data_IF_578101758423
#
_entry.id   IF_578101758423
#
_cell.length_a   1.000
_cell.length_b   1.000
_cell.length_c   1.000
_cell.angle_alpha   90.00
_cell.angle_beta   90.00
_cell.angle_gamma   90.00
#
_symmetry.space_group_name_H-M   'P 1'
#
loop_
_entity.id
_entity.type
_entity.pdbx_description
1 polymer ?
#
# COMPACT_ATOMS: atom_id res chain seq x y z
N UNK A 1 12.35 3.71 -17.38
CA UNK A 1 12.74 4.46 -18.58
C UNK A 1 12.40 5.76 -18.06
N UNK A 2 12.97 6.06 -16.68
CA UNK A 2 14.20 6.81 -16.85
C UNK A 2 15.03 6.11 -17.03
N UNK A 3 16.58 7.02 -17.59
CA UNK A 3 17.61 5.96 -17.43
C UNK A 3 17.96 5.34 -19.07
N UNK A 4 17.41 6.41 -20.23
CA UNK A 4 18.05 6.76 -22.10
C UNK A 4 18.33 8.54 -21.68
N UNK A 5 17.54 8.96 -21.27
CA UNK A 5 17.88 10.18 -21.47
C UNK A 5 17.62 10.29 -23.30
N UNK A 6 17.37 9.30 -24.07
CA UNK A 6 17.27 9.51 -25.49
C UNK A 6 15.61 9.99 -25.49
N UNK A 7 15.43 11.20 -26.49
CA UNK A 7 14.15 11.32 -26.98
C UNK A 7 13.33 10.34 -27.53
N UNK A 8 11.90 10.47 -27.32
CA UNK A 8 11.03 9.53 -27.74
C UNK A 8 11.03 8.90 -29.19
N UNK A 9 10.92 10.14 -29.82
CA UNK A 9 10.98 10.01 -31.24
C UNK A 9 12.39 9.03 -31.83
N UNK A 10 14.15 8.80 -30.99
CA UNK A 10 14.95 7.94 -31.10
C UNK A 10 14.62 6.64 -30.71
N UNK A 11 13.68 6.75 -29.78
CA UNK A 11 13.39 5.39 -29.16
C UNK A 11 12.76 4.81 -30.04
N UNK A 12 11.23 5.48 -30.39
CA UNK A 12 10.40 4.85 -31.39
C UNK A 12 11.12 4.67 -33.11
N UNK A 13 11.96 5.19 -32.99
CA UNK A 13 12.82 4.91 -34.25
C UNK A 13 13.65 3.53 -33.78
N UNK A 14 13.99 3.34 -33.49
CA UNK A 14 15.52 2.67 -32.94
C UNK A 14 14.58 0.86 -32.53
N UNK A 15 13.28 0.78 -32.16
CA UNK A 15 12.22 0.29 -31.79
C UNK A 15 11.63 -0.12 -33.13
N UNK A 16 11.58 0.62 -34.30
CA UNK A 16 10.87 0.77 -35.25
C UNK A 16 8.73 0.66 -35.68
N UNK A 17 8.74 1.39 -34.33
CA UNK A 17 7.29 1.79 -34.00
C UNK A 17 6.90 3.37 -34.15
N UNK A 18 6.03 3.74 -34.08
CA UNK A 18 5.41 4.83 -34.44
C UNK A 18 5.26 5.66 -32.98
N UNK A 19 6.10 6.90 -33.45
CA UNK A 19 6.42 8.06 -32.43
C UNK A 19 5.35 8.12 -31.52
N UNK A 20 4.22 8.56 -31.96
CA UNK A 20 2.60 8.38 -31.09
C UNK A 20 2.10 7.54 -30.59
N UNK A 21 2.22 6.37 -31.10
CA UNK A 21 1.88 5.28 -30.34
C UNK A 21 3.01 4.94 -29.11
N UNK A 22 4.23 4.79 -28.86
CA UNK A 22 5.27 4.57 -28.38
C UNK A 22 4.86 5.59 -26.88
N UNK A 23 4.18 6.71 -27.50
CA UNK A 23 4.48 8.40 -26.75
C UNK A 23 3.24 7.87 -25.80
N UNK A 24 1.64 7.27 -26.19
CA UNK A 24 0.63 7.19 -25.80
C UNK A 24 1.29 6.08 -24.68
N UNK A 25 1.93 4.85 -25.00
CA UNK A 25 1.99 3.78 -23.92
C UNK A 25 3.03 4.30 -23.02
N UNK A 26 3.43 5.07 -23.10
CA UNK A 26 4.80 5.90 -21.44
C UNK A 26 3.43 6.95 -21.05
N UNK A 27 2.70 7.18 -21.45
CA UNK A 27 1.96 8.04 -20.86
C UNK A 27 0.73 7.21 -19.84
N UNK A 28 0.24 6.24 -20.26
CA UNK A 28 -0.58 5.02 -19.80
C UNK A 28 0.49 4.47 -18.98
N UNK A 29 1.73 4.39 -19.30
CA UNK A 29 2.46 3.60 -17.93
C UNK A 29 3.10 4.44 -16.83
N UNK A 30 3.03 5.68 -16.88
CA UNK A 30 2.96 6.60 -16.04
C UNK A 30 2.00 6.69 -15.19
N UNK A 31 1.13 6.88 -15.68
CA UNK A 31 -0.53 7.23 -15.37
C UNK A 31 -0.92 6.26 -14.22
N UNK A 32 -0.56 4.97 -14.64
CA UNK A 32 -0.73 3.49 -13.86
C UNK A 32 0.39 3.45 -12.75
N UNK A 33 0.96 3.80 -12.80
CA UNK A 33 2.51 3.99 -11.75
C UNK A 33 2.03 4.99 -10.91
N UNK A 34 1.65 6.13 -11.30
CA UNK A 34 1.21 7.25 -9.91
C UNK A 34 -0.55 6.57 -9.60
N UNK A 35 -1.08 6.23 -10.17
CA UNK A 35 -2.06 5.49 -9.63
C UNK A 35 -1.88 4.22 -8.40
N UNK A 36 -0.73 3.76 -8.85
CA UNK A 36 -0.64 2.75 -8.15
C UNK A 36 -0.05 2.78 -6.75
N UNK A 37 1.14 3.69 -6.91
CA UNK A 37 1.82 4.42 -5.75
C UNK A 37 1.02 5.11 -4.71
N UNK A 38 0.10 5.64 -5.31
CA UNK A 38 -1.25 6.63 -4.63
C UNK A 38 -2.08 5.40 -3.64
N UNK A 39 -2.32 4.48 -4.25
CA UNK A 39 -2.68 3.02 -3.78
C UNK A 39 -2.16 2.60 -2.69
N UNK A 40 -0.81 2.56 -2.98
CA UNK A 40 0.43 1.44 -2.25
C UNK A 40 0.91 3.13 -1.17
N UNK A 41 0.61 3.84 -1.21
CA UNK A 41 1.39 4.68 -0.01
C UNK A 41 -0.17 5.46 0.91
N UNK A 42 -1.16 5.11 0.59
CA UNK A 42 -2.62 5.09 1.31
C UNK A 42 -2.35 4.05 2.34
N UNK A 43 -2.49 2.93 1.63
CA UNK A 43 -2.36 1.41 2.27
C UNK A 43 -1.05 1.42 3.46
N UNK A 44 -0.07 1.55 3.21
CA UNK A 44 0.65 1.84 3.92
C UNK A 44 0.20 2.11 5.20
N UNK A 45 -0.02 3.63 5.48
CA UNK A 45 -0.17 4.38 6.33
C UNK A 45 -1.58 3.61 6.89
N UNK A 46 -2.55 2.93 6.62
CA UNK A 46 -3.87 2.37 7.07
C UNK A 46 -3.19 1.54 7.71
N UNK A 47 -2.44 0.45 6.97
CA UNK A 47 -2.01 -0.88 7.62
C UNK A 47 -1.34 -0.72 9.13
N UNK A 48 -0.50 0.36 8.78
CA UNK A 48 0.58 0.35 9.98
C UNK A 48 -1.10 1.23 11.02
N UNK A 49 -1.90 1.90 10.56
CA UNK A 49 -3.20 2.55 11.52
C UNK A 49 -3.90 1.10 12.57
N UNK A 50 -4.31 0.37 11.45
CA UNK A 50 -4.91 -0.69 11.60
C UNK A 50 -4.16 -1.62 12.30
N UNK A 51 -3.14 -1.80 12.78
CA UNK A 51 -1.96 -2.67 13.78
C UNK A 51 -1.75 -2.37 14.65
N UNK A 52 -1.61 -0.75 15.03
CA UNK A 52 -1.57 -0.51 15.76
C UNK A 52 -2.94 -0.11 17.14
N UNK A 53 -4.19 -0.14 16.22
CA UNK A 53 -5.56 -0.13 17.10
C UNK A 53 -5.47 -1.88 17.08
N UNK A 54 -5.51 -2.65 16.51
CA UNK A 54 -5.25 -4.20 16.56
C UNK A 54 -4.54 -4.70 17.85
N UNK A 55 -3.54 -4.00 18.29
CA UNK A 55 -2.21 -4.17 19.13
C UNK A 55 -3.11 -3.81 20.48
N UNK A 56 -4.00 -2.71 20.60
CA UNK A 56 -4.42 -2.21 21.43
C UNK A 56 -5.75 -2.49 21.91
N UNK A 57 -6.63 -3.28 21.27
CA UNK A 57 -7.85 -3.57 21.14
C UNK A 57 -6.91 -5.83 21.92
N UNK A 58 -6.30 -5.81 21.58
CA UNK A 58 -5.69 -7.15 21.98
C UNK A 58 -5.35 -6.85 23.34
N UNK A 59 -4.95 -5.76 24.01
CA UNK A 59 -4.14 -5.14 25.46
C UNK A 59 -5.59 -5.20 26.22
N UNK A 60 -6.68 -4.48 25.47
CA UNK A 60 -7.67 -4.46 26.44
C UNK A 60 -8.48 -5.47 26.66
N UNK A 61 -8.64 -6.41 25.59
CA UNK A 61 -9.22 -7.89 25.48
C UNK A 61 -8.89 -8.54 26.35
N UNK A 62 -7.09 -8.70 26.59
CA UNK A 62 -6.31 -9.43 27.92
C UNK A 62 -6.54 -8.80 29.14
N UNK A 63 -6.69 -7.74 29.64
CA UNK A 63 -7.09 -6.90 30.73
C UNK A 63 -8.47 -7.46 30.72
N UNK A 64 -9.62 -7.31 30.39
CA UNK A 64 -11.07 -7.53 30.28
C UNK A 64 -10.92 -9.54 30.82
N UNK A 65 -10.16 -10.49 29.93
CA UNK A 65 -9.88 -11.42 30.37
C UNK A 65 -9.56 -12.06 31.30
N UNK A 66 -8.28 -10.99 32.25
CA UNK A 66 -7.97 -11.34 33.41
C UNK A 66 -9.10 -11.15 34.42
N UNK A 67 -9.45 -9.35 34.55
CA UNK A 67 -10.80 -9.23 35.38
C UNK A 67 -11.52 -10.24 35.48
N UNK A 68 -12.01 -10.62 34.44
CA UNK A 68 -13.30 -11.81 34.42
C UNK A 68 -12.79 -13.10 35.13
N UNK A 69 -11.88 -13.29 34.78
CA UNK A 69 -11.30 -14.70 35.71
C UNK A 69 -11.17 -14.35 37.42
N UNK A 70 -10.59 -13.48 37.68
CA UNK A 70 -10.55 -12.90 38.90
C UNK A 70 -11.79 -12.67 39.75
N UNK A 71 -12.62 -11.90 39.16
CA UNK A 71 -14.33 -12.01 39.20
C UNK A 71 -14.81 -12.98 39.96
N UNK A 72 -14.45 -14.09 38.70
CA UNK A 72 -15.07 -14.94 39.00
C UNK A 72 -15.11 -16.43 39.82
N UNK A 73 -13.39 -15.95 40.05
CA UNK A 73 -13.21 -17.31 41.02
C UNK A 73 -13.62 -16.01 42.69
N UNK A 74 -13.35 -15.08 43.23
CA UNK A 74 -14.16 -14.28 44.33
C UNK A 74 -15.72 -14.96 44.41
N UNK A 75 -16.17 -14.68 43.23
CA UNK A 75 -17.98 -15.31 43.38
C UNK A 75 -17.90 -16.69 44.02
N UNK A 76 -16.69 -17.30 43.23
CA UNK A 76 -17.38 -18.86 43.75
C UNK A 76 -16.59 -19.22 44.90
N UNK A 77 -15.84 -18.06 45.71
CA UNK A 77 -15.42 -18.47 47.24
C UNK A 77 -16.22 -18.58 48.37
#
# INVERSE_FOLDING_TARGET
MEETGKPIAQVARDLGVNEGTLGNWVARAREAREDTEGLSRGGVEELKRLRAENAELRMERDVLKRSVVLWVKEATK
#
